data_IF_911931849468
#
_entry.id   IF_911931849468
#
_cell.length_a   1.000
_cell.length_b   1.000
_cell.length_c   1.000
_cell.angle_alpha   90.00
_cell.angle_beta   90.00
_cell.angle_gamma   90.00
#
_symmetry.space_group_name_H-M   'P 1'
#
loop_
_entity.id
_entity.type
_entity.pdbx_description
1 polymer ?
#
# COMPACT_ATOMS: atom_id res chain seq x y z
N UNK A 1 57.70 47.86 19.99
CA UNK A 1 58.06 47.04 19.39
C UNK A 1 56.24 46.32 18.58
N UNK A 2 56.40 45.56 17.75
CA UNK A 2 55.04 45.38 16.57
C UNK A 2 54.46 44.82 17.10
N UNK A 3 53.05 44.34 16.79
CA UNK A 3 52.14 43.66 16.01
C UNK A 3 50.96 44.17 16.63
N UNK A 4 50.21 44.83 15.22
CA UNK A 4 49.47 43.83 14.21
C UNK A 4 48.60 42.84 14.79
N UNK A 5 47.60 42.62 13.85
CA UNK A 5 46.04 41.86 13.95
C UNK A 5 45.16 42.62 14.48
N UNK A 6 43.64 42.67 14.17
CA UNK A 6 42.98 42.41 13.59
C UNK A 6 42.05 43.43 12.99
N UNK A 7 41.62 43.27 11.18
CA UNK A 7 40.74 44.01 10.65
C UNK A 7 39.55 42.60 10.51
N UNK A 8 37.91 42.66 11.10
CA UNK A 8 37.23 42.00 10.78
C UNK A 8 36.87 43.14 9.69
N UNK A 9 37.44 42.67 8.09
CA UNK A 9 36.61 42.79 6.84
C UNK A 9 36.70 41.49 6.54
N UNK A 10 35.50 40.66 6.85
CA UNK A 10 35.22 39.57 5.87
C UNK A 10 33.88 39.40 5.16
N UNK A 11 33.82 40.39 4.07
CA UNK A 11 32.99 39.85 3.14
C UNK A 11 32.68 38.69 2.89
N UNK A 12 32.18 37.52 3.13
CA UNK A 12 32.57 36.34 2.52
C UNK A 12 31.22 35.88 1.34
N UNK A 13 31.29 35.96 0.40
CA UNK A 13 30.69 35.70 -1.20
C UNK A 13 30.68 33.91 -1.32
N UNK A 14 29.55 33.65 -1.79
CA UNK A 14 29.41 32.24 -2.31
C UNK A 14 28.68 30.89 -0.75
N UNK A 15 27.93 30.85 -0.74
CA UNK A 15 26.78 30.30 -2.16
C UNK A 15 25.43 29.19 -2.00
N UNK A 16 25.14 28.82 -3.24
CA UNK A 16 23.50 28.17 -3.20
C UNK A 16 23.30 27.12 -1.75
N UNK A 17 22.31 27.08 -1.33
CA UNK A 17 21.79 26.24 -0.92
C UNK A 17 20.05 26.41 -1.21
N UNK A 18 20.21 25.99 -2.25
CA UNK A 18 18.44 25.66 -2.58
C UNK A 18 18.39 24.41 -2.71
N UNK A 19 18.46 23.67 -1.38
CA UNK A 19 17.21 22.33 -1.46
C UNK A 19 16.94 22.30 0.31
N UNK A 20 15.37 22.06 0.81
CA UNK A 20 14.57 21.00 0.40
C UNK A 20 13.40 21.58 1.03
N UNK A 21 12.45 22.93 0.00
CA UNK A 21 11.32 22.41 1.18
C UNK A 21 10.40 21.07 0.94
N UNK A 22 10.09 20.29 2.43
CA UNK A 22 9.21 19.94 2.12
C UNK A 22 7.95 19.67 1.38
N UNK A 23 7.85 19.72 0.28
CA UNK A 23 6.72 19.85 -0.64
C UNK A 23 5.69 19.04 0.22
N UNK A 24 5.10 18.93 1.01
CA UNK A 24 4.04 18.61 2.19
C UNK A 24 2.38 19.11 1.59
N UNK A 25 2.30 19.28 -0.09
CA UNK A 25 1.17 19.99 -0.34
C UNK A 25 0.80 18.80 -1.49
N UNK A 26 1.08 17.72 -1.24
CA UNK A 26 0.27 16.97 -1.97
C UNK A 26 -0.18 15.58 -1.85
N UNK A 27 -0.32 15.23 -0.20
CA UNK A 27 -0.81 13.99 0.61
C UNK A 27 -2.17 14.23 0.87
N UNK A 28 -3.43 14.91 0.88
CA UNK A 28 -4.24 15.37 1.42
C UNK A 28 -5.53 14.74 0.23
N UNK A 29 -5.33 14.50 -0.71
CA UNK A 29 -6.55 14.41 -1.61
C UNK A 29 -6.83 12.62 -2.07
N UNK A 30 -5.87 11.85 -1.38
CA UNK A 30 -6.70 10.62 -1.18
C UNK A 30 -6.64 9.94 0.10
N UNK A 31 -7.48 10.12 0.94
CA UNK A 31 -8.19 9.84 2.28
C UNK A 31 -9.12 8.90 1.84
N UNK A 32 -9.13 7.73 1.34
CA UNK A 32 -10.35 7.12 1.75
C UNK A 32 -11.28 7.41 0.19
N UNK A 33 -11.28 6.36 -0.83
CA UNK A 33 -12.42 6.24 -1.76
C UNK A 33 -13.14 5.27 -1.14
N UNK A 34 -13.83 5.18 0.11
CA UNK A 34 -14.14 3.44 0.57
C UNK A 34 -15.26 3.19 -0.08
N UNK A 35 -16.08 3.81 -1.24
CA UNK A 35 -16.76 3.34 -2.05
C UNK A 35 -16.57 2.67 -3.09
N UNK A 36 -15.20 2.55 -3.27
CA UNK A 36 -14.26 2.27 -4.74
C UNK A 36 -14.36 0.44 -4.08
N UNK A 37 -14.62 -0.58 -5.13
CA UNK A 37 -14.47 -2.26 -5.13
C UNK A 37 -13.06 -1.96 -5.50
N UNK A 38 -12.27 -3.26 -5.37
CA UNK A 38 -10.86 -3.66 -6.15
C UNK A 38 -11.13 -5.28 -6.35
N UNK A 39 -10.63 -5.63 -7.30
CA UNK A 39 -10.74 -6.70 -7.59
C UNK A 39 -9.62 -7.09 -8.00
N UNK A 40 -8.65 -6.72 -8.36
CA UNK A 40 -7.14 -6.64 -8.57
C UNK A 40 -5.99 -5.87 -7.38
N UNK A 41 -5.50 -6.68 -6.71
CA UNK A 41 -4.90 -5.90 -5.75
C UNK A 41 -3.38 -6.50 -5.81
N UNK A 42 -1.91 -5.94 -4.97
CA UNK A 42 -1.00 -6.45 -4.20
C UNK A 42 -0.25 -5.52 -4.28
N UNK A 43 1.42 -5.55 -4.02
CA UNK A 43 2.43 -4.92 -3.92
C UNK A 43 3.69 -4.42 -5.14
N UNK A 44 3.83 -3.29 -5.30
CA UNK A 44 5.03 -2.93 -6.35
C UNK A 44 6.37 -1.89 -5.55
N UNK A 45 7.30 -2.43 -5.94
CA UNK A 45 8.59 -1.41 -5.45
C UNK A 45 8.65 -0.59 -6.87
N UNK A 46 8.83 1.00 -6.45
CA UNK A 46 9.37 1.79 -7.61
C UNK A 46 10.05 2.90 -6.70
N UNK A 47 11.36 3.47 -6.87
CA UNK A 47 12.56 3.79 -6.26
C UNK A 47 12.94 3.34 -4.84
N UNK A 48 12.87 2.36 -4.86
CA UNK A 48 13.05 1.43 -3.57
C UNK A 48 12.06 1.50 -2.72
N UNK A 49 10.62 2.27 -3.20
CA UNK A 49 9.78 2.21 -1.56
C UNK A 49 8.61 0.94 -2.64
N UNK A 50 8.41 -0.09 -1.89
CA UNK A 50 7.12 -1.00 -1.64
C UNK A 50 6.17 -0.11 -1.48
N UNK A 51 5.02 -0.50 -2.22
CA UNK A 51 3.60 0.50 -2.06
C UNK A 51 2.45 -0.38 -2.34
N UNK A 52 1.51 -0.83 -1.64
CA UNK A 52 0.56 -1.52 -1.90
C UNK A 52 -0.24 -1.02 -3.28
N UNK A 53 -0.99 -1.27 -3.92
CA UNK A 53 -1.74 -1.39 -5.26
C UNK A 53 -2.86 -1.68 -5.43
N UNK A 54 -4.07 -0.77 -5.51
CA UNK A 54 -5.33 -1.48 -6.31
C UNK A 54 -5.72 -1.18 -7.31
N UNK A 55 -6.39 -2.11 -8.05
CA UNK A 55 -6.56 -2.11 -9.45
C UNK A 55 -7.94 -3.15 -9.60
N UNK A 56 -8.71 -2.44 -10.72
CA UNK A 56 -10.22 -3.79 -11.62
C UNK A 56 -9.37 -4.08 -12.89
N UNK A 57 -8.23 -4.00 -13.25
CA UNK A 57 -7.75 -4.12 -14.13
C UNK A 57 -6.34 -5.48 -14.26
N UNK A 58 -6.34 -6.86 -14.17
CA UNK A 58 -5.01 -7.09 -14.02
C UNK A 58 -3.94 -6.42 -14.76
N UNK A 59 -4.26 -6.58 -15.91
CA UNK A 59 -3.25 -6.75 -17.68
C UNK A 59 -2.76 -5.37 -17.71
N UNK A 60 -4.10 -4.69 -17.50
CA UNK A 60 -3.54 -2.97 -18.07
C UNK A 60 -3.08 -2.20 -16.48
N UNK A 61 -3.20 -2.49 -15.59
CA UNK A 61 -2.33 -2.11 -14.44
C UNK A 61 -1.00 -3.04 -14.27
N UNK A 62 -0.76 -4.19 -14.33
CA UNK A 62 0.36 -4.46 -14.71
C UNK A 62 1.67 -4.03 -15.91
N UNK A 63 0.84 -3.48 -17.08
CA UNK A 63 1.83 -3.05 -18.07
C UNK A 63 1.97 -1.83 -18.04
N UNK A 64 1.00 -0.98 -17.00
CA UNK A 64 1.61 0.09 -16.31
C UNK A 64 2.50 0.49 -15.54
N UNK A 65 2.73 -0.65 -15.10
CA UNK A 65 4.06 -0.63 -13.59
C UNK A 65 4.81 -0.92 -14.40
N UNK A 66 5.34 -1.74 -15.15
CA UNK A 66 6.24 -2.21 -16.30
C UNK A 66 7.15 -1.35 -16.97
N UNK A 67 5.88 -0.52 -17.45
CA UNK A 67 6.24 0.67 -18.25
C UNK A 67 6.69 1.38 -17.23
N UNK A 68 6.36 1.91 -16.28
CA UNK A 68 6.69 2.95 -14.88
C UNK A 68 8.16 2.40 -14.86
N UNK A 69 8.98 1.23 -14.85
CA UNK A 69 10.23 0.48 -14.28
C UNK A 69 9.93 0.08 -13.06
N UNK A 70 8.66 -0.64 -12.75
CA UNK A 70 8.59 -1.17 -11.11
C UNK A 70 9.51 -2.46 -11.42
N UNK A 71 9.88 -2.93 -10.61
CA UNK A 71 10.84 -4.14 -10.02
C UNK A 71 10.02 -5.49 -9.63
N UNK A 72 9.71 -5.10 -8.18
CA UNK A 72 8.55 -6.78 -7.82
C UNK A 72 7.12 -5.94 -7.78
N UNK A 73 6.57 -6.50 -9.19
CA UNK A 73 5.21 -5.64 -9.33
C UNK A 73 4.92 -7.75 -8.71
N UNK A 74 4.10 -7.52 -8.24
CA UNK A 74 3.42 -8.90 -7.47
C UNK A 74 1.74 -8.18 -7.20
N UNK A 75 1.19 -8.84 -8.10
CA UNK A 75 -0.19 -8.56 -8.19
C UNK A 75 -0.89 -9.91 -8.62
N UNK A 76 -2.25 -9.78 -7.82
CA UNK A 76 -3.22 -10.71 -7.61
C UNK A 76 -4.75 -10.20 -8.00
N UNK A 77 -4.86 -11.09 -8.74
CA UNK A 77 -6.60 -11.22 -8.90
C UNK A 77 -7.51 -11.57 -7.64
N UNK A 78 -8.44 -11.11 -6.85
CA UNK A 78 -9.49 -11.49 -6.18
C UNK A 78 -10.61 -11.84 -6.41
N UNK A 79 -10.94 -13.20 -6.11
CA UNK A 79 -12.13 -13.84 -6.11
C UNK A 79 -13.61 -12.70 -6.37
N UNK A 80 -13.59 -11.72 -5.65
CA UNK A 80 -14.62 -10.87 -5.05
C UNK A 80 -13.99 -9.36 -5.16
N UNK A 81 -15.11 -8.22 -5.64
CA UNK A 81 -14.43 -6.92 -5.45
C UNK A 81 -14.42 -7.11 -4.01
N UNK A 82 -13.83 -6.27 -3.72
CA UNK A 82 -13.25 -5.71 -1.80
C UNK A 82 -13.30 -4.57 -1.50
N UNK A 83 -13.08 -3.67 -0.51
CA UNK A 83 -12.86 -2.70 0.13
C UNK A 83 -11.64 -2.78 0.31
N UNK A 84 -10.67 -1.69 0.00
CA UNK A 84 -9.34 -0.96 0.36
C UNK A 84 -8.84 -1.97 1.72
N UNK A 85 -9.70 -1.67 2.63
CA UNK A 85 -9.68 -2.94 4.17
C UNK A 85 -9.65 -4.10 4.29
N UNK A 86 -10.48 -4.43 3.58
CA UNK A 86 -10.66 -6.15 3.36
C UNK A 86 -9.94 -6.04 2.12
N UNK A 87 -9.38 -6.03 1.38
CA UNK A 87 -7.83 -6.21 0.58
C UNK A 87 -6.65 -6.08 1.39
N UNK A 88 -6.76 -5.43 2.20
CA UNK A 88 -5.28 -4.83 2.92
C UNK A 88 -4.95 -6.62 4.25
N UNK A 89 -6.13 -6.98 4.40
CA UNK A 89 -6.45 -7.93 5.71
C UNK A 89 -5.97 -9.18 4.48
N UNK A 90 -6.52 -9.42 3.52
CA UNK A 90 -6.72 -10.57 2.36
C UNK A 90 -4.65 -10.60 2.24
N UNK A 91 -4.19 -9.43 1.73
CA UNK A 91 -2.82 -9.18 1.51
C UNK A 91 -1.84 -9.83 2.41
N UNK A 92 -2.21 -9.35 3.68
CA UNK A 92 -1.53 -9.47 5.12
C UNK A 92 -1.73 -11.31 5.45
N UNK A 93 -2.46 -11.92 4.64
CA UNK A 93 -2.87 -13.39 5.01
C UNK A 93 -1.97 -14.27 3.78
N UNK A 94 -2.16 -13.54 2.93
CA UNK A 94 -1.56 -14.33 1.77
C UNK A 94 -0.03 -14.37 1.64
N UNK A 95 0.30 -15.87 1.15
CA UNK A 95 1.78 -16.48 1.47
C UNK A 95 2.53 -15.84 0.48
N UNK A 96 2.25 -15.06 -0.31
CA UNK A 96 3.03 -14.80 -1.25
C UNK A 96 3.46 -13.08 -0.82
N UNK A 97 2.98 -13.09 0.00
CA UNK A 97 3.02 -11.23 0.27
C UNK A 97 3.67 -11.08 2.04
N UNK A 98 4.34 -12.20 2.18
CA UNK A 98 5.00 -12.52 3.47
C UNK A 98 6.47 -11.52 3.88
N UNK A 99 6.87 -11.53 2.28
CA UNK A 99 7.61 -10.46 2.81
C UNK A 99 7.69 -9.20 3.56
N UNK A 100 9.39 -9.24 4.27
CA UNK A 100 8.96 -8.16 4.96
C UNK A 100 8.66 -6.42 4.65
N UNK A 101 9.32 -6.50 3.37
CA UNK A 101 8.71 -4.98 2.74
C UNK A 101 7.10 -5.31 2.28
N UNK A 102 6.61 -6.60 1.63
CA UNK A 102 5.29 -6.36 1.80
C UNK A 102 4.76 -5.83 2.71
N UNK A 103 4.82 -6.21 3.78
CA UNK A 103 4.21 -6.38 5.45
C UNK A 103 4.31 -4.88 5.91
N UNK A 104 5.29 -4.44 5.67
CA UNK A 104 5.77 -3.16 5.91
C UNK A 104 4.65 -2.33 5.06
N UNK A 105 5.19 -2.87 3.77
CA UNK A 105 4.00 -1.80 3.12
C UNK A 105 2.17 -1.52 3.19
N UNK A 106 2.31 -2.73 3.32
CA UNK A 106 0.85 -2.94 3.88
C UNK A 106 0.52 -2.18 4.82
N UNK A 107 0.84 -2.67 6.04
CA UNK A 107 1.12 -2.36 7.60
C UNK A 107 1.04 -0.40 7.50
N UNK A 108 2.18 0.09 7.09
CA UNK A 108 2.10 1.43 6.67
C UNK A 108 0.72 1.93 5.93
N UNK A 109 0.05 1.44 5.28
CA UNK A 109 -0.95 1.39 4.32
C UNK A 109 -2.09 1.86 5.38
N UNK A 110 -2.40 0.86 5.99
CA UNK A 110 -3.59 0.49 7.07
C UNK A 110 -3.27 1.51 8.33
N UNK A 111 -1.89 1.58 8.81
CA UNK A 111 -1.77 2.84 9.41
C UNK A 111 -1.96 4.32 9.31
N UNK A 112 -1.43 4.64 8.21
CA UNK A 112 -1.97 5.78 7.20
C UNK A 112 -3.01 6.27 6.81
N UNK A 113 -3.76 4.78 6.82
CA UNK A 113 -5.22 5.20 5.54
C UNK A 113 -6.22 4.92 6.41
N UNK A 114 -6.09 3.74 7.26
CA UNK A 114 -7.49 3.30 8.42
C UNK A 114 -7.55 3.46 9.77
N UNK A 115 -7.21 5.35 10.03
CA UNK A 115 -7.41 5.62 11.13
C UNK A 115 -8.78 5.77 11.32
N UNK A 116 -9.00 4.75 12.02
CA UNK A 116 -10.72 4.37 12.59
C UNK A 116 -11.92 4.76 12.45
N UNK A 117 -12.48 4.20 11.23
CA UNK A 117 -13.94 4.05 11.12
C UNK A 117 -14.48 2.58 11.28
N UNK A 118 -15.14 2.33 12.71
CA UNK A 118 -16.00 1.58 13.07
C UNK A 118 -16.25 0.44 12.22
N UNK A 119 -16.21 -0.79 12.07
CA UNK A 119 -16.47 -1.49 11.30
C UNK A 119 -17.78 -1.75 10.62
N UNK A 120 -18.84 -1.13 9.81
CA UNK A 120 -19.18 -1.77 8.98
C UNK A 120 -19.93 -3.13 8.14
N UNK A 121 -20.24 -3.72 8.77
CA UNK A 121 -20.75 -5.23 8.53
C UNK A 121 -20.25 -5.99 6.87
N UNK A 122 -19.48 -6.70 6.67
CA UNK A 122 -19.37 -7.68 5.67
C UNK A 122 -20.46 -8.44 5.42
N UNK A 123 -20.84 -7.82 4.42
CA UNK A 123 -21.91 -8.65 3.59
C UNK A 123 -21.17 -9.76 3.17
N UNK A 124 -21.35 -11.03 3.78
CA UNK A 124 -21.04 -12.09 2.45
C UNK A 124 -22.28 -12.28 1.97
N UNK A 125 -21.93 -12.26 0.53
CA UNK A 125 -22.71 -12.56 -1.06
C UNK A 125 -22.48 -13.98 -0.65
N UNK A 126 -22.96 -15.21 -0.47
CA UNK A 126 -22.57 -16.38 -0.42
C UNK A 126 -22.98 -16.77 -2.19
N UNK A 127 -22.18 -16.99 -3.71
CA UNK A 127 -22.35 -17.50 -4.34
C UNK A 127 -21.89 -19.30 -4.34
N UNK A 128 -23.29 -20.00 -5.14
CA UNK A 128 -22.78 -21.38 -4.55
C UNK A 128 -22.57 -22.31 -5.40
N UNK A 129 -21.80 -23.29 -4.49
CA UNK A 129 -21.32 -24.64 -5.40
C UNK A 129 -21.21 -25.67 -4.34
N UNK A 130 -22.36 -26.45 -4.69
CA UNK A 130 -22.78 -28.26 -4.97
C UNK A 130 -22.28 -29.08 -3.70
N UNK A 131 -23.56 -29.84 -3.90
CA UNK A 131 -23.38 -30.86 -2.81
C UNK A 131 -22.47 -32.03 -2.87
N UNK A 132 -22.50 -32.48 -1.71
CA UNK A 132 -21.95 -33.97 -1.11
C UNK A 132 -23.10 -34.05 0.06
N UNK A 133 -23.78 -34.81 -0.17
CA UNK A 133 -24.30 -35.58 1.05
C UNK A 133 -23.46 -36.86 1.81
N UNK A 134 -23.61 -37.05 2.90
CA UNK A 134 -23.32 -38.02 3.78
C UNK A 134 -24.15 -38.19 5.01
N UNK A 135 -24.93 -38.77 4.76
CA UNK A 135 -25.90 -39.14 6.25
C UNK A 135 -25.13 -40.05 6.44
N UNK A 136 -24.65 -40.44 7.48
CA UNK A 136 -24.90 -41.65 8.54
C UNK A 136 -25.41 -41.15 10.20
N UNK A 137 -26.32 -41.77 10.38
CA UNK A 137 -27.17 -42.30 11.87
C UNK A 137 -26.32 -43.61 11.80
N UNK A 138 -26.05 -42.98 13.50
CA UNK A 138 -26.46 -44.57 14.21
C UNK A 138 -26.65 -43.68 15.58
N UNK A 139 -27.60 -44.03 16.31
CA UNK A 139 -28.32 -44.44 17.52
C UNK A 139 -27.34 -45.26 18.22
N UNK A 140 -27.51 -45.39 19.55
CA UNK A 140 -26.96 -46.47 20.75
C UNK A 140 -25.91 -46.80 21.05
N UNK A 141 -25.58 -46.51 22.18
CA UNK A 141 -25.19 -47.24 23.16
C UNK A 141 -25.45 -46.68 24.42
#
# INVERSE_FOLDING_TARGET
>A
MVDKSAKPCYNIHTNEEAAIMPNFEAKEAQIMSTTKMYTVAGVSTSNGKTKVRFANDYVGRFKILTKNGHTDVNILELDSAMSKADVCKFLSTHEKFQDEASQSAIAEFVVRNIRVAKPAKVQATPEPVVEETVEVETETA
#
